data_IF_339426388657
#
_entry.id   IF_339426388657
#
_cell.length_a   1.000
_cell.length_b   1.000
_cell.length_c   1.000
_cell.angle_alpha   90.00
_cell.angle_beta   90.00
_cell.angle_gamma   90.00
#
_symmetry.space_group_name_H-M   'P 1'
#
loop_
_entity.id
_entity.type
_entity.pdbx_description
1 polymer ?
#
# COMPACT_ATOMS: atom_id res chain seq x y z
N UNK A 1 1.38 10.28 -1.12
CA UNK A 1 0.79 9.18 -0.08
C UNK A 1 -0.50 9.19 0.22
N UNK A 2 -0.66 10.35 2.01
CA UNK A 2 -1.71 10.74 2.51
C UNK A 2 -2.99 11.19 1.80
N UNK A 3 -3.19 11.64 0.72
CA UNK A 3 -4.05 12.11 -0.28
C UNK A 3 -4.96 10.91 -1.18
N UNK A 4 -3.98 10.62 -2.01
CA UNK A 4 -3.98 9.36 -2.93
C UNK A 4 -4.87 8.24 -1.79
N UNK A 5 -4.66 7.64 -0.12
CA UNK A 5 -5.22 7.00 0.51
C UNK A 5 -6.23 7.57 0.85
N UNK A 6 -7.04 8.59 0.93
CA UNK A 6 -7.98 9.34 1.37
C UNK A 6 -9.02 8.72 -0.36
N UNK A 7 -8.59 9.08 -1.21
CA UNK A 7 -9.46 9.23 -2.30
C UNK A 7 -9.74 7.28 -2.32
N UNK A 8 -9.12 6.40 -2.26
CA UNK A 8 -8.75 5.44 -2.50
C UNK A 8 -9.89 4.90 -1.47
N UNK A 9 -9.84 5.29 -0.24
CA UNK A 9 -10.89 5.08 0.71
C UNK A 9 -12.13 5.63 0.35
N UNK A 10 -12.59 6.35 0.07
CA UNK A 10 -13.75 7.10 -0.13
C UNK A 10 -14.27 6.31 -1.64
N UNK A 11 -13.48 5.84 -2.67
CA UNK A 11 -14.17 5.20 -3.86
C UNK A 11 -14.40 3.65 -3.07
N UNK A 12 -13.23 3.36 -1.85
CA UNK A 12 -14.16 1.80 -1.21
C UNK A 12 -15.21 2.10 -0.20
N UNK A 13 -15.66 3.09 0.18
CA UNK A 13 -16.81 3.64 0.96
C UNK A 13 -17.68 2.96 -0.43
N UNK A 14 -17.91 3.85 -1.22
CA UNK A 14 -18.93 3.96 -2.35
C UNK A 14 -19.28 2.07 -2.96
N UNK A 15 -18.59 1.29 -2.86
CA UNK A 15 -18.20 0.08 -3.29
C UNK A 15 -18.67 -0.46 -2.02
N UNK A 16 -19.03 0.14 -1.33
CA UNK A 16 -19.56 -1.01 0.52
C UNK A 16 -18.29 -1.47 1.36
N UNK A 17 -17.32 -0.58 1.40
CA UNK A 17 -16.26 -1.25 2.46
C UNK A 17 -16.74 -0.33 3.26
N UNK A 18 -17.11 -0.60 4.52
CA UNK A 18 -17.96 0.67 5.35
C UNK A 18 -17.02 0.58 6.93
N UNK A 19 -16.69 -0.49 7.00
CA UNK A 19 -16.82 -0.70 8.72
C UNK A 19 -14.70 -0.96 9.15
N UNK A 20 -14.71 -0.59 9.99
CA UNK A 20 -12.98 -0.69 10.70
C UNK A 20 -12.53 -2.18 10.09
N UNK A 21 -13.21 -3.15 10.22
CA UNK A 21 -13.09 -4.52 9.76
C UNK A 21 -12.98 -4.56 8.39
N UNK A 22 -13.94 -4.28 7.42
CA UNK A 22 -13.66 -4.23 6.06
C UNK A 22 -12.78 -3.70 6.07
N UNK A 23 -11.99 -2.21 6.16
CA UNK A 23 -11.08 -1.79 5.19
C UNK A 23 -9.99 -2.46 5.96
N UNK A 24 -9.90 -3.41 7.21
CA UNK A 24 -9.00 -3.93 7.29
C UNK A 24 -8.43 -4.90 6.41
N UNK A 25 -9.39 -5.76 5.85
CA UNK A 25 -9.46 -6.13 5.03
C UNK A 25 -9.45 -6.14 3.79
N UNK A 26 -9.72 -4.71 3.17
CA UNK A 26 -9.95 -4.58 1.98
C UNK A 26 -7.97 -4.16 1.76
N UNK A 27 -7.55 -3.46 2.46
CA UNK A 27 -6.21 -3.56 2.70
C UNK A 27 -5.32 -4.37 2.99
N UNK A 28 -5.28 -5.54 3.04
CA UNK A 28 -5.07 -6.83 3.82
C UNK A 28 -4.91 -7.34 1.72
N UNK A 29 -5.94 -7.37 1.30
CA UNK A 29 -6.12 -7.50 -0.40
C UNK A 29 -5.17 -6.90 -1.21
N UNK A 30 -5.44 -5.87 -1.15
CA UNK A 30 -4.22 -4.80 -2.30
C UNK A 30 -2.92 -5.20 -1.35
N UNK A 31 -2.54 -6.11 0.13
CA UNK A 31 -1.07 -6.38 -0.13
C UNK A 31 -0.61 -7.80 -0.65
N UNK A 32 -1.35 -8.51 -0.43
CA UNK A 32 -1.65 -9.53 -0.72
C UNK A 32 -1.15 -9.86 -2.07
N UNK A 33 -1.96 -8.83 -2.95
CA UNK A 33 -2.02 -8.67 -4.38
C UNK A 33 -0.16 -8.35 -4.85
N UNK A 34 0.14 -7.61 -4.39
CA UNK A 34 1.51 -6.75 -4.83
C UNK A 34 2.32 -7.83 -4.27
N UNK A 35 2.33 -8.10 -2.61
CA UNK A 35 3.73 -9.02 -1.77
C UNK A 35 3.51 -10.48 -2.05
N UNK A 36 2.96 -10.97 -3.45
CA UNK A 36 3.03 -12.45 -3.42
C UNK A 36 2.21 -12.81 -2.53
N UNK A 37 1.63 -12.61 -2.03
CA UNK A 37 0.21 -13.39 -0.78
C UNK A 37 0.27 -13.31 0.49
N UNK A 38 1.73 -12.43 1.08
CA UNK A 38 1.42 -11.68 1.97
C UNK A 38 0.73 -10.57 2.61
N UNK A 39 0.17 -10.52 3.84
CA UNK A 39 -0.25 -9.52 4.73
C UNK A 39 -0.12 -8.86 5.20
N UNK A 40 -0.64 -8.00 6.00
CA UNK A 40 0.19 -6.80 6.50
C UNK A 40 1.41 -7.30 7.43
N UNK A 41 0.72 -8.46 8.22
CA UNK A 41 1.11 -8.92 9.59
C UNK A 41 2.54 -9.25 8.65
N UNK A 42 2.48 -10.59 7.86
CA UNK A 42 3.23 -11.13 7.50
C UNK A 42 4.75 -10.09 6.81
N UNK A 43 4.49 -9.13 6.34
CA UNK A 43 4.90 -7.92 5.74
C UNK A 43 5.80 -7.32 6.90
N UNK A 44 5.32 -6.89 7.90
CA UNK A 44 5.95 -6.15 9.23
C UNK A 44 6.99 -7.29 9.94
N UNK A 45 6.53 -8.27 9.96
CA UNK A 45 7.50 -9.66 10.25
C UNK A 45 8.57 -9.77 9.18
N UNK A 46 8.59 -10.25 8.39
CA UNK A 46 9.51 -10.21 7.08
C UNK A 46 10.26 -8.48 7.25
N UNK A 47 10.02 -7.68 7.39
CA UNK A 47 11.26 -6.41 7.55
C UNK A 47 11.30 -6.33 8.94
N UNK A 48 11.07 -7.27 9.40
CA UNK A 48 11.80 -6.89 11.15
C UNK A 48 11.74 -5.85 12.05
N UNK A 49 10.36 -5.16 11.75
CA UNK A 49 9.78 -3.86 12.16
C UNK A 49 9.34 -4.53 13.63
N UNK A 50 9.65 -3.17 14.36
CA UNK A 50 8.98 -2.94 16.07
C UNK A 50 7.84 -2.81 15.69
N UNK A 51 6.57 -3.38 16.90
CA UNK A 51 5.18 -2.87 17.24
C UNK A 51 4.80 -2.05 16.83
N UNK A 52 5.49 -0.96 17.18
CA UNK A 52 5.26 1.02 16.95
C UNK A 52 5.60 1.09 15.87
N UNK A 53 6.90 0.50 14.71
CA UNK A 53 7.02 1.03 13.32
C UNK A 53 5.89 0.48 12.18
N UNK A 54 5.08 1.74 11.78
CA UNK A 54 4.27 1.37 10.39
C UNK A 54 5.36 0.87 9.39
N UNK A 55 4.82 0.08 8.09
CA UNK A 55 5.52 -0.51 7.37
C UNK A 55 6.04 0.95 6.09
N UNK A 56 5.02 1.68 5.62
CA UNK A 56 4.89 2.95 4.84
C UNK A 56 5.97 3.65 5.43
N UNK A 57 6.20 4.09 7.07
CA UNK A 57 7.50 4.79 7.59
C UNK A 57 8.92 4.34 7.44
N UNK A 58 8.74 2.81 6.84
CA UNK A 58 10.35 2.06 6.67
C UNK A 58 9.99 1.43 5.41
N UNK A 59 9.84 2.11 4.37
CA UNK A 59 10.14 1.83 2.66
C UNK A 59 10.83 2.53 1.95
N UNK A 60 11.40 2.13 1.05
CA UNK A 60 12.19 2.77 -0.17
C UNK A 60 11.41 3.45 -1.14
N UNK A 61 11.96 4.92 -1.74
CA UNK A 61 11.33 5.21 -2.67
C UNK A 61 10.61 4.06 -3.97
N UNK A 62 11.53 3.11 -4.37
CA UNK A 62 10.40 2.13 -5.09
C UNK A 62 9.40 1.48 -4.66
N UNK A 63 9.41 1.01 -3.34
CA UNK A 63 8.29 0.56 -2.47
C UNK A 63 7.50 1.13 -2.97
N UNK A 64 7.36 2.64 -1.61
CA UNK A 64 6.43 3.70 -2.05
C UNK A 64 5.64 4.09 -3.08
N UNK A 65 6.19 3.90 -4.78
CA UNK A 65 6.32 4.24 -5.99
C UNK A 65 5.23 2.64 -6.26
N UNK A 66 5.69 1.94 -5.99
CA UNK A 66 4.91 0.37 -6.17
C UNK A 66 3.24 0.84 -5.33
N UNK A 67 3.89 1.08 -4.26
CA UNK A 67 2.04 1.23 -3.01
C UNK A 67 1.54 2.12 -3.80
N UNK A 68 1.95 3.09 -4.44
CA UNK A 68 1.31 4.31 -4.48
C UNK A 68 0.37 3.86 -5.98
N UNK A 69 1.21 3.33 -7.06
CA UNK A 69 0.45 3.10 -8.23
C UNK A 69 -0.79 2.00 -7.75
N UNK A 70 -0.44 0.58 -6.97
CA UNK A 70 -1.68 -0.02 -6.83
C UNK A 70 -2.49 0.63 -6.28
N UNK A 71 -2.13 1.92 -5.22
CA UNK A 71 -3.23 2.41 -4.65
C UNK A 71 -4.56 3.39 -5.67
N UNK A 72 -3.41 4.00 -6.50
CA UNK A 72 -4.56 4.60 -7.44
C UNK A 72 -4.73 4.22 -8.62
N UNK A 73 -4.77 2.93 -8.85
CA UNK A 73 -5.16 2.24 -9.96
C UNK A 73 -6.28 1.37 -9.26
N UNK A 74 -5.94 1.10 -8.43
CA UNK A 74 -7.36 0.46 -7.81
C UNK A 74 -8.56 1.52 -7.47
N UNK A 75 -8.59 2.70 -7.14
CA UNK A 75 -9.16 3.57 -6.79
C UNK A 75 -9.87 3.69 -8.22
N UNK A 76 -8.78 4.13 -9.01
CA UNK A 76 -9.46 4.23 -10.86
C UNK A 76 -10.26 3.46 -11.32
N UNK A 77 -10.17 2.32 -11.11
CA UNK A 77 -9.95 1.17 -11.46
C UNK A 77 -11.75 0.62 -10.77
N UNK A 78 -11.91 0.82 -9.35
CA UNK A 78 -13.18 1.19 -8.78
C UNK A 78 -14.19 1.50 -9.13
N UNK A 79 -13.80 2.74 -9.51
CA UNK A 79 -14.78 4.03 -10.15
C UNK A 79 -15.04 3.97 -10.97
N UNK A 80 -14.11 3.35 -12.39
CA UNK A 80 -14.73 3.20 -14.01
C UNK A 80 -15.52 2.06 -13.64
N UNK A 81 -15.47 0.90 -13.13
CA UNK A 81 -15.77 -0.53 -13.58
C UNK A 81 -16.95 -0.25 -12.36
N UNK A 82 -17.88 0.66 -11.82
CA UNK A 82 -18.97 0.87 -11.17
C UNK A 82 -18.82 -0.27 -9.82
N UNK A 83 -17.85 -0.30 -9.32
CA UNK A 83 -17.75 -1.66 -8.39
C UNK A 83 -18.74 -1.23 -6.70
N UNK A 84 -19.45 -1.99 -6.62
CA UNK A 84 -20.54 -1.85 -5.94
C UNK A 84 -20.71 -2.68 -4.92
N UNK A 85 -19.89 -3.50 -4.63
CA UNK A 85 -19.62 -4.69 -3.54
C UNK A 85 -18.34 -4.79 -2.85
N UNK A 86 -18.15 -4.72 -1.42
CA UNK A 86 -17.02 -5.18 -0.69
C UNK A 86 -16.69 -6.21 -1.29
N UNK A 87 -17.36 -7.53 -1.64
CA UNK A 87 -16.51 -8.47 -2.21
C UNK A 87 -15.89 -7.98 -3.75
N UNK A 88 -16.29 -7.68 -4.53
CA UNK A 88 -16.13 -6.80 -5.65
C UNK A 88 -14.67 -5.61 -5.50
N UNK A 89 -14.73 -5.65 -4.39
CA UNK A 89 -13.74 -3.99 -4.15
C UNK A 89 -12.49 -4.95 -3.82
N UNK A 90 -12.81 -6.14 -3.09
CA UNK A 90 -11.51 -6.63 -2.49
C UNK A 90 -10.62 -7.49 -3.09
N UNK A 91 -11.45 -8.22 -4.33
CA UNK A 91 -11.02 -8.71 -5.34
C UNK A 91 -10.10 -7.51 -6.65
N UNK A 92 -10.96 -6.15 -6.78
CA UNK A 92 -9.97 -5.60 -7.77
C UNK A 92 -9.19 -5.02 -6.71
N UNK A 93 -8.74 -4.90 -5.93
CA UNK A 93 -7.87 -4.52 -4.82
C UNK A 93 -6.47 -5.72 -5.33
N UNK A 94 -6.97 -6.54 -5.16
CA UNK A 94 -6.08 -8.01 -5.03
C UNK A 94 -5.52 -8.37 -6.85
N UNK A 95 -6.63 -8.06 -7.27
CA UNK A 95 -6.01 -8.11 -8.70
C UNK A 95 -5.22 -6.88 -8.96
N UNK A 96 -5.42 -6.01 -9.21
CA UNK A 96 -4.64 -4.78 -9.42
C UNK A 96 -3.22 -4.63 -8.80
N UNK A 97 -3.34 -4.90 -7.30
CA UNK A 97 -1.85 -5.32 -7.11
C UNK A 97 -0.95 -6.37 -7.54
N UNK A 98 -1.72 -7.75 -8.09
CA UNK A 98 -0.85 -8.85 -9.04
C UNK A 98 -0.87 -8.07 -10.28
N UNK A 99 -1.31 -7.37 -10.37
CA UNK A 99 -0.52 -6.35 -11.66
C UNK A 99 0.39 -5.73 -11.93
N UNK A 100 0.41 -5.12 -10.90
CA UNK A 100 1.44 -3.89 -10.58
C UNK A 100 2.93 -5.24 -10.09
N UNK A 101 2.54 -6.14 -9.05
CA UNK A 101 3.33 -7.06 -9.28
C UNK A 101 4.10 -7.67 -10.41
N UNK A 102 2.74 -8.30 -11.24
CA UNK A 102 3.47 -8.70 -12.55
C UNK A 102 4.53 -7.39 -13.74
N UNK A 103 3.72 -6.71 -13.40
CA UNK A 103 5.15 -5.57 -14.23
C UNK A 103 6.00 -5.39 -13.83
N UNK A 104 6.17 -5.29 -12.51
CA UNK A 104 7.89 -5.20 -12.02
C UNK A 104 8.71 -6.81 -12.25
N UNK A 105 8.24 -7.85 -12.71
CA UNK A 105 8.69 -8.54 -12.71
C UNK A 105 8.82 -8.89 -14.19
N UNK A 106 8.19 -8.52 -15.09
CA UNK A 106 8.37 -8.54 -16.41
C UNK A 106 9.59 -7.40 -17.09
N UNK A 107 9.60 -6.03 -16.31
CA UNK A 107 10.55 -5.47 -16.03
C UNK A 107 11.72 -5.68 -15.52
N UNK A 108 12.35 -6.97 -15.28
CA UNK A 108 13.41 -7.63 -14.23
C UNK A 108 13.67 -6.88 -12.72
N UNK A 109 12.49 -5.70 -12.02
CA UNK A 109 12.43 -5.61 -11.37
C UNK A 109 12.42 -6.26 -10.10
N UNK A 110 13.46 -6.06 -8.67
CA UNK A 110 13.27 -6.92 -7.46
C UNK A 110 12.10 -6.29 -6.41
N UNK A 111 11.30 -7.42 -6.07
CA UNK A 111 9.77 -7.80 -5.71
C UNK A 111 9.86 -7.05 -4.41
N UNK A 112 8.47 -6.49 -4.04
CA UNK A 112 8.85 -5.10 -3.32
C UNK A 112 9.04 -6.18 -1.38
N UNK A 113 8.98 -7.22 -1.58
CA UNK A 113 8.95 -7.90 -0.30
C UNK A 113 10.54 -8.27 -0.35
N UNK A 114 11.58 -8.09 -1.22
CA UNK A 114 12.71 -8.09 -0.99
C UNK A 114 13.71 -6.75 -1.10
N UNK A 115 12.80 -6.01 -1.07
CA UNK A 115 13.47 -4.28 -1.36
C UNK A 115 14.25 -4.25 0.50
N UNK A 116 15.06 -3.53 0.54
CA UNK A 116 15.93 -3.33 1.81
C UNK A 116 15.11 -2.11 2.72
N UNK A 117 15.13 -2.85 3.73
CA UNK A 117 14.43 -1.93 5.01
C UNK A 117 15.19 -0.81 5.71
N UNK A 118 14.64 0.71 5.21
CA UNK A 118 15.61 1.72 5.63
C UNK A 118 15.51 1.76 7.55
N UNK A 119 16.51 1.62 7.73
CA UNK A 119 16.49 1.98 9.15
C UNK A 119 16.39 2.98 9.52
N UNK A 120 16.66 4.59 9.04
CA UNK A 120 16.09 5.60 9.48
C UNK A 120 14.49 5.74 8.84
N UNK A 121 13.12 5.85 9.72
CA UNK A 121 11.72 6.23 8.95
C UNK A 121 11.92 7.64 8.31
N UNK A 122 11.10 7.61 7.31
CA UNK A 122 10.68 8.76 6.58
C UNK A 122 10.19 9.93 7.41
N UNK A 123 9.02 9.70 8.67
CA UNK A 123 9.25 10.71 9.62
C UNK A 123 10.61 11.23 10.67
N UNK A 124 11.35 10.71 10.71
CA UNK A 124 12.15 10.61 11.34
C UNK A 124 13.24 11.42 10.76
N UNK A 125 13.44 11.76 8.92
CA UNK A 125 14.02 12.29 8.25
C UNK A 125 12.95 13.97 8.40
N UNK A 126 11.69 13.47 7.66
CA UNK A 126 10.90 14.70 7.53
C UNK A 126 11.45 16.07 8.68
N UNK A 127 11.54 15.17 10.50
CA UNK A 127 11.55 16.11 11.45
C UNK A 127 12.89 16.38 11.38
N UNK A 128 14.04 15.50 11.65
CA UNK A 128 15.74 16.38 10.91
C UNK A 128 15.58 17.21 9.74
N UNK A 129 14.55 17.72 8.91
CA UNK A 129 14.90 18.30 7.67
C UNK A 129 14.31 19.76 8.33
N UNK A 130 13.02 19.54 8.94
CA UNK A 130 12.61 21.02 9.59
C UNK A 130 13.27 21.15 10.91
N UNK A 131 14.46 20.75 11.51
CA UNK A 131 14.78 21.10 12.12
C UNK A 131 16.13 22.16 11.70
N UNK A 132 16.51 21.34 10.66
CA UNK A 132 18.14 22.38 10.36
C UNK A 132 17.04 23.74 9.35
N UNK A 133 16.12 23.54 8.52
CA UNK A 133 15.46 24.83 7.99
C UNK A 133 14.93 25.69 8.69
N UNK A 134 15.43 25.72 10.36
CA UNK A 134 14.54 26.52 11.65
C UNK A 134 16.08 26.90 11.78
N UNK A 135 16.83 26.44 11.67
CA UNK A 135 18.42 26.92 12.00
C UNK A 135 18.72 27.94 10.84
#
# INVERSE_FOLDING_TARGET
MKEHNKQLVEAAQQAGVATAIDFAIFQNHGYRGLYGGLDQKAIHQRKGLKKSQKILDHMGSTELAANLFRATQTEEKLKRDGVNSKQQANTTHFDVGRKVRQTIQELGGTMPEELPTPQVSIKQLENSVKITEKK
#
